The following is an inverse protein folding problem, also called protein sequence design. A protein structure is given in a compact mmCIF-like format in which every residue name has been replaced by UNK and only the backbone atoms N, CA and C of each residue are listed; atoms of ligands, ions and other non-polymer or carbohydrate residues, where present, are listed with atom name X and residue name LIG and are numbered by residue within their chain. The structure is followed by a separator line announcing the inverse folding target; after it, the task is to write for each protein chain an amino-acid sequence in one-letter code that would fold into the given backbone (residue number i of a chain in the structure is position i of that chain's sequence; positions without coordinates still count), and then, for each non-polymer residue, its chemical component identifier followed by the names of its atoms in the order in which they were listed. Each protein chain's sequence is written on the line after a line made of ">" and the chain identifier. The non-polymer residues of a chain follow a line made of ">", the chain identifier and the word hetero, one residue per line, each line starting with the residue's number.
data_IF_605567457511
#
_entry.id   IF_605567457511
#
_cell.length_a   1.000
_cell.length_b   1.000
_cell.length_c   1.000
_cell.angle_alpha   90.00
_cell.angle_beta   90.00
_cell.angle_gamma   90.00
#
_symmetry.space_group_name_H-M   'P 1'
#
loop_
_entity.id
_entity.type
_entity.pdbx_description
1 polymer ?
#
# COMPACT_ATOMS: atom_id res chain seq x y z
N UNK A 1 -33.66 -43.09 -46.54
CA UNK A 1 -32.26 -44.39 -45.95
C UNK A 1 -31.78 -43.26 -44.85
N UNK A 2 -32.07 -44.34 -43.53
CA UNK A 2 -31.57 -45.79 -43.15
C UNK A 2 -30.19 -45.09 -42.64
N UNK A 3 -29.19 -45.37 -41.73
CA UNK A 3 -29.47 -46.09 -40.48
C UNK A 3 -28.64 -45.60 -38.77
N UNK A 4 -29.28 -46.03 -38.11
CA UNK A 4 -28.66 -46.02 -36.95
C UNK A 4 -27.31 -47.22 -35.94
N UNK A 5 -26.35 -46.89 -35.44
CA UNK A 5 -25.65 -47.64 -34.53
C UNK A 5 -25.40 -46.11 -33.90
N UNK A 6 -25.36 -46.60 -31.98
CA UNK A 6 -25.68 -47.47 -31.55
C UNK A 6 -24.33 -48.61 -30.51
N UNK A 7 -23.83 -48.31 -29.90
CA UNK A 7 -23.46 -49.22 -28.36
C UNK A 7 -22.86 -47.84 -27.36
N UNK A 8 -23.08 -47.53 -26.31
CA UNK A 8 -23.82 -48.45 -25.52
C UNK A 8 -22.65 -49.23 -24.84
N UNK A 9 -22.57 -48.69 -23.30
CA UNK A 9 -21.76 -49.53 -22.28
C UNK A 9 -21.55 -49.10 -20.80
N UNK A 10 -23.02 -49.89 -19.94
CA UNK A 10 -23.29 -49.90 -19.04
C UNK A 10 -22.07 -50.73 -18.01
N UNK A 11 -22.14 -50.60 -16.96
CA UNK A 11 -22.50 -49.71 -14.98
C UNK A 11 -21.94 -50.13 -14.34
N UNK A 12 -22.08 -49.72 -12.92
CA UNK A 12 -22.00 -50.17 -11.88
C UNK A 12 -20.73 -49.09 -11.14
N UNK A 13 -21.20 -48.46 -10.15
CA UNK A 13 -22.61 -48.01 -9.62
C UNK A 13 -22.30 -48.82 -8.19
N UNK A 14 -22.23 -47.79 -6.80
CA UNK A 14 -22.53 -48.45 -5.55
C UNK A 14 -22.05 -46.74 -4.79
N UNK A 15 -22.70 -46.19 -3.74
CA UNK A 15 -22.44 -45.52 -2.61
C UNK A 15 -22.63 -44.17 -2.50
N UNK A 16 -24.16 -43.88 -2.76
CA UNK A 16 -24.83 -42.53 -2.50
C UNK A 16 -25.08 -42.49 -1.33
N UNK A 17 -24.69 -41.56 -0.37
CA UNK A 17 -25.32 -41.08 0.96
C UNK A 17 -24.66 -40.46 1.59
N UNK A 18 -25.31 -39.39 2.03
CA UNK A 18 -24.67 -37.89 3.08
C UNK A 18 -24.72 -36.44 2.39
N UNK A 19 -25.67 -36.31 2.19
CA UNK A 19 -26.56 -34.91 2.00
C UNK A 19 -26.57 -34.31 3.71
N UNK A 20 -25.70 -33.71 4.06
CA UNK A 20 -26.60 -32.65 5.25
C UNK A 20 -25.26 -32.00 6.45
N UNK A 21 -25.16 -30.93 7.04
CA UNK A 21 -24.48 -30.98 8.01
C UNK A 21 -23.44 -29.44 8.33
N UNK A 22 -24.33 -28.38 8.34
CA UNK A 22 -23.55 -27.21 8.83
C UNK A 22 -21.97 -27.25 9.69
N UNK A 23 -21.59 -25.96 9.39
CA UNK A 23 -20.61 -25.32 10.18
C UNK A 23 -20.89 -26.07 11.78
N UNK A 24 -19.57 -26.47 12.48
CA UNK A 24 -19.24 -26.91 14.22
C UNK A 24 -18.35 -26.33 14.06
N UNK A 25 -17.89 -25.46 15.44
CA UNK A 25 -16.65 -25.24 15.74
C UNK A 25 -15.26 -26.33 15.86
N UNK A 26 -14.14 -25.65 15.40
CA UNK A 26 -13.05 -26.25 15.69
C UNK A 26 -12.50 -26.31 17.23
N UNK A 27 -13.26 -27.22 17.90
CA UNK A 27 -12.77 -27.25 19.51
C UNK A 27 -11.34 -27.95 18.87
N UNK A 28 -10.43 -27.40 20.22
CA UNK A 28 -9.23 -28.40 20.48
C UNK A 28 -9.16 -29.30 20.61
N UNK A 29 -8.04 -30.61 20.16
CA UNK A 29 -7.68 -31.77 20.34
C UNK A 29 -7.66 -31.89 21.98
N UNK A 30 -8.35 -31.95 22.76
CA UNK A 30 -8.04 -33.03 23.97
C UNK A 30 -6.96 -33.73 23.53
N UNK A 31 -6.22 -33.93 24.98
CA UNK A 31 -5.57 -35.10 25.04
C UNK A 31 -6.53 -36.78 25.45
N UNK A 32 -5.77 -37.51 25.41
CA UNK A 32 -6.12 -38.94 25.10
C UNK A 32 -5.43 -39.62 26.19
N UNK A 33 -4.30 -39.03 26.87
CA UNK A 33 -3.22 -39.18 27.63
C UNK A 33 -3.92 -38.96 29.29
N UNK A 34 -3.56 -40.04 30.17
CA UNK A 34 -4.01 -39.80 31.62
C UNK A 34 -3.48 -38.52 31.72
N UNK A 35 -4.07 -37.70 32.66
CA UNK A 35 -3.37 -36.77 33.42
C UNK A 35 -1.85 -36.78 34.42
N UNK A 36 -1.11 -35.93 33.70
CA UNK A 36 0.67 -36.36 34.10
C UNK A 36 1.26 -36.70 33.33
N UNK A 37 1.07 -37.08 32.08
CA UNK A 37 1.87 -37.37 31.28
C UNK A 37 2.82 -36.59 30.08
N UNK A 38 2.26 -35.05 30.32
CA UNK A 38 2.34 -33.92 29.51
C UNK A 38 3.10 -32.68 29.90
N UNK A 39 3.81 -33.20 31.65
CA UNK A 39 4.19 -32.11 32.27
C UNK A 39 5.65 -32.36 32.18
N UNK A 40 6.53 -31.17 31.63
CA UNK A 40 8.03 -31.50 31.41
C UNK A 40 8.55 -31.15 32.81
N UNK A 41 9.43 -32.28 33.13
CA UNK A 41 10.49 -31.93 34.24
C UNK A 41 11.33 -30.60 34.25
N UNK A 42 10.95 -29.69 35.31
CA UNK A 42 11.58 -28.39 35.34
C UNK A 42 13.00 -28.38 35.23
N UNK A 43 13.31 -28.00 33.68
CA UNK A 43 14.70 -27.35 33.78
C UNK A 43 15.63 -26.98 34.48
N UNK A 44 16.47 -27.81 35.01
CA UNK A 44 17.53 -26.86 36.03
C UNK A 44 18.34 -25.86 35.76
N UNK A 45 18.18 -24.85 36.42
CA UNK A 45 18.61 -23.54 36.27
C UNK A 45 20.06 -23.38 35.73
N UNK A 46 20.38 -22.25 34.56
CA UNK A 46 21.81 -21.89 34.21
C UNK A 46 22.75 -22.22 35.02
N UNK A 47 23.67 -22.83 35.10
CA UNK A 47 24.56 -22.48 36.24
C UNK A 47 25.49 -21.21 35.36
N UNK A 48 26.09 -20.26 36.42
CA UNK A 48 26.53 -19.25 36.11
C UNK A 48 27.91 -19.40 35.57
N UNK A 49 27.44 -18.94 34.30
CA UNK A 49 29.10 -18.93 33.41
C UNK A 49 30.44 -17.74 34.32
N UNK A 50 31.16 -18.27 34.22
CA UNK A 50 32.84 -17.58 34.69
C UNK A 50 32.79 -16.21 34.52
N UNK A 51 33.20 -14.91 35.46
CA UNK A 51 33.11 -13.62 34.47
C UNK A 51 34.60 -13.55 34.21
N UNK A 52 34.66 -12.45 32.85
CA UNK A 52 35.82 -12.54 31.89
C UNK A 52 36.89 -12.05 33.25
N UNK A 53 38.05 -12.24 33.21
CA UNK A 53 38.77 -11.69 34.05
C UNK A 53 39.59 -9.82 33.59
N UNK A 54 39.39 -8.98 33.85
CA UNK A 54 40.08 -7.91 33.31
C UNK A 54 41.66 -7.85 32.70
N UNK A 55 42.48 -7.72 31.49
CA UNK A 55 43.18 -7.54 31.47
C UNK A 55 43.68 -6.17 31.81
N UNK A 56 44.57 -5.64 32.40
CA UNK A 56 45.74 -4.49 32.21
C UNK A 56 46.03 -4.01 31.18
N UNK A 57 45.28 -3.15 30.06
CA UNK A 57 46.36 -3.06 28.93
C UNK A 57 46.00 -1.10 28.38
N UNK A 58 46.82 -0.40 29.10
CA UNK A 58 47.14 1.09 28.53
C UNK A 58 46.13 1.86 27.66
N UNK A 59 45.65 2.95 28.71
CA UNK A 59 44.91 3.95 28.52
C UNK A 59 45.54 4.66 27.35
N UNK A 60 44.64 5.23 26.37
CA UNK A 60 45.22 6.34 25.06
C UNK A 60 44.54 7.93 25.36
N UNK A 61 45.32 8.55 25.42
CA UNK A 61 44.89 10.28 25.85
C UNK A 61 44.14 10.31 25.16
N UNK A 62 42.85 11.34 25.51
CA UNK A 62 41.68 11.77 25.23
C UNK A 62 42.12 12.89 24.04
N UNK A 63 41.36 12.59 22.91
CA UNK A 63 41.63 14.15 22.05
C UNK A 63 40.63 14.71 22.92
N UNK A 64 40.71 16.09 22.44
CA UNK A 64 39.97 17.59 22.85
C UNK A 64 38.89 17.32 22.26
N UNK A 65 37.87 17.78 22.51
CA UNK A 65 36.21 17.42 22.15
C UNK A 65 36.16 18.88 21.49
N UNK A 66 35.96 18.45 20.06
CA UNK A 66 35.52 19.79 19.53
C UNK A 66 34.12 18.81 19.15
N UNK A 67 32.76 19.45 19.20
CA UNK A 67 31.49 18.96 18.29
C UNK A 67 32.09 18.31 17.18
N UNK A 68 31.31 16.53 16.79
CA UNK A 68 31.11 16.11 16.22
C UNK A 68 30.12 16.35 15.05
N UNK A 69 29.94 16.87 14.27
CA UNK A 69 28.61 16.81 13.60
C UNK A 69 28.04 15.71 13.05
N UNK A 70 26.71 15.61 13.21
CA UNK A 70 26.04 14.55 12.20
C UNK A 70 25.77 14.57 10.42
N UNK A 71 25.67 13.75 10.24
CA UNK A 71 25.77 13.92 8.46
C UNK A 71 24.42 14.29 8.15
N UNK A 72 23.75 15.36 7.24
CA UNK A 72 22.50 16.02 6.89
C UNK A 72 22.04 17.24 8.03
N UNK A 73 22.52 17.39 8.86
CA UNK A 73 22.09 18.58 9.97
C UNK A 73 22.99 19.96 9.71
N UNK A 74 22.23 20.92 9.26
CA UNK A 74 22.83 22.50 8.56
C UNK A 74 23.26 22.69 10.74
N UNK A 75 24.35 22.56 10.25
CA UNK A 75 25.61 23.33 11.38
C UNK A 75 24.97 24.77 11.72
N UNK A 76 24.32 25.32 13.18
CA UNK A 76 24.17 26.09 13.72
C UNK A 76 25.54 27.39 12.94
N UNK A 77 24.67 28.06 12.10
CA UNK A 77 25.49 29.36 11.93
C UNK A 77 25.92 30.37 12.78
N UNK A 78 27.38 30.46 13.09
CA UNK A 78 27.48 31.44 14.16
C UNK A 78 27.93 32.80 13.33
N UNK A 79 27.97 33.09 11.69
CA UNK A 79 27.91 34.21 11.14
C UNK A 79 26.81 35.04 11.41
N UNK A 80 27.55 36.19 11.72
CA UNK A 80 26.32 37.29 11.62
C UNK A 80 25.15 37.19 10.92
N UNK A 81 23.93 37.37 11.21
CA UNK A 81 22.35 37.25 10.50
C UNK A 81 22.80 38.53 9.37
N UNK A 82 23.02 37.94 7.85
CA UNK A 82 23.20 39.17 7.05
C UNK A 82 21.55 38.45 6.17
N UNK A 83 20.90 40.28 6.94
CA UNK A 83 19.33 40.39 5.80
C UNK A 83 19.67 40.15 4.44
N UNK A 84 20.83 40.32 3.98
CA UNK A 84 20.99 40.41 2.37
C UNK A 84 21.31 39.02 1.68
N UNK A 85 21.49 37.85 2.74
CA UNK A 85 21.66 36.08 2.90
C UNK A 85 20.59 36.16 2.44
N UNK A 86 18.96 36.70 3.22
CA UNK A 86 17.83 35.90 2.59
C UNK A 86 17.69 35.43 1.26
N UNK A 87 16.98 34.19 1.25
CA UNK A 87 16.59 33.68 -0.16
C UNK A 87 15.64 35.30 -0.52
N UNK A 88 15.26 35.63 -1.65
CA UNK A 88 14.23 36.43 -2.31
C UNK A 88 13.43 36.03 -2.32
N UNK A 89 12.48 36.98 -1.77
CA UNK A 89 10.79 36.08 -1.50
C UNK A 89 10.16 35.96 -2.91
N UNK A 90 9.71 34.82 -2.80
CA UNK A 90 8.66 35.02 -4.59
C UNK A 90 8.18 36.45 -4.81
N UNK A 91 8.31 37.30 -5.67
CA UNK A 91 7.69 38.66 -5.90
C UNK A 91 7.00 38.24 -6.64
N UNK A 92 5.39 37.95 -6.02
CA UNK A 92 3.84 37.99 -6.80
C UNK A 92 4.01 38.98 -7.78
N UNK A 93 4.08 38.79 -9.22
CA UNK A 93 3.59 39.93 -10.44
C UNK A 93 2.17 40.33 -10.18
N UNK A 94 2.12 41.59 -10.83
CA UNK A 94 0.36 42.15 -10.87
C UNK A 94 -0.64 41.58 -11.93
N UNK A 95 0.39 40.16 -12.73
CA UNK A 95 -0.82 39.75 -13.30
C UNK A 95 -1.09 38.22 -12.95
N UNK A 96 -0.26 37.54 -11.82
CA UNK A 96 -0.75 36.82 -10.87
C UNK A 96 -1.51 37.14 -9.81
N UNK A 97 -1.38 38.50 -9.46
CA UNK A 97 -2.39 39.10 -8.74
C UNK A 97 -3.49 39.19 -8.93
N UNK A 98 -3.91 39.30 -10.30
CA UNK A 98 -5.44 39.83 -11.31
C UNK A 98 -5.23 38.30 -11.56
N UNK A 99 -4.33 37.24 -11.59
CA UNK A 99 -5.45 36.32 -11.59
C UNK A 99 -6.12 35.02 -10.07
N UNK A 100 -5.45 35.87 -9.31
CA UNK A 100 -6.46 35.28 -8.13
C UNK A 100 -8.23 35.59 -8.20
N UNK A 101 -8.90 34.94 -7.15
CA UNK A 101 -10.19 34.83 -7.38
C UNK A 101 -10.50 36.01 -6.06
N UNK A 102 -11.73 36.47 -5.81
CA UNK A 102 -12.20 37.56 -5.56
C UNK A 102 -12.00 36.92 -3.91
N UNK A 103 -11.78 38.23 -2.93
CA UNK A 103 -11.50 37.49 -1.05
C UNK A 103 -12.44 36.46 -1.18
N UNK A 104 -13.99 37.33 -1.03
CA UNK A 104 -14.61 36.36 -0.89
C UNK A 104 -15.04 34.56 -1.56
N UNK A 105 -14.15 34.10 -2.68
CA UNK A 105 -14.16 33.10 -3.32
C UNK A 105 -12.77 32.44 -2.39
N UNK A 106 -11.65 33.50 -2.00
CA UNK A 106 -10.57 32.42 -1.38
C UNK A 106 -11.26 32.14 -0.08
N UNK A 107 -11.75 33.17 0.52
CA UNK A 107 -12.25 32.98 1.91
C UNK A 107 -13.03 31.83 2.09
N UNK A 108 -13.88 30.95 0.86
CA UNK A 108 -14.70 30.29 0.48
C UNK A 108 -14.36 29.06 -0.06
N UNK A 109 -12.85 28.74 -0.41
CA UNK A 109 -12.32 27.60 -0.45
C UNK A 109 -11.83 26.42 0.41
N UNK A 110 -11.46 25.50 0.34
CA UNK A 110 -10.65 24.23 0.68
C UNK A 110 -9.70 24.44 0.92
N UNK A 111 -8.53 24.21 2.27
CA UNK A 111 -7.26 24.38 1.98
C UNK A 111 -6.46 23.79 0.85
N UNK A 112 -7.25 22.40 0.45
CA UNK A 112 -6.55 21.70 -1.04
C UNK A 112 -7.00 22.65 -1.76
N UNK A 113 -7.51 23.15 -1.88
CA UNK A 113 -8.22 23.89 -3.09
C UNK A 113 -7.28 25.27 -3.29
N UNK A 114 -7.25 25.99 -1.81
CA UNK A 114 -5.95 27.02 -1.93
C UNK A 114 -4.73 26.55 -2.06
N UNK A 115 -4.03 25.39 -1.45
CA UNK A 115 -2.56 25.07 -1.80
C UNK A 115 -2.39 24.96 -3.41
N UNK A 116 -3.53 24.22 -4.05
CA UNK A 116 -3.59 23.66 -5.65
C UNK A 116 -3.31 25.46 -5.95
N UNK A 117 -4.52 26.33 -5.86
CA UNK A 117 -4.35 27.29 -6.40
C UNK A 117 -2.46 28.21 -6.35
N UNK A 118 -2.48 28.20 -4.90
CA UNK A 118 -1.10 28.84 -4.82
C UNK A 118 -0.07 27.69 -5.16
N UNK A 119 -0.01 27.04 -5.51
CA UNK A 119 1.11 25.88 -6.02
C UNK A 119 2.06 25.60 -4.71
N UNK A 120 1.37 25.14 -3.35
CA UNK A 120 1.76 24.81 -2.27
C UNK A 120 2.28 23.27 -2.02
N UNK A 121 1.20 22.66 -2.80
CA UNK A 121 1.35 21.33 -3.03
C UNK A 121 2.43 20.68 -3.27
N UNK A 122 3.02 20.62 -2.25
CA UNK A 122 4.90 19.78 -2.57
C UNK A 122 4.12 18.04 -3.63
N UNK A 123 4.90 17.99 -4.38
CA UNK A 123 4.87 16.88 -5.40
C UNK A 123 5.09 15.28 -4.89
N UNK A 124 6.31 15.57 -3.40
CA UNK A 124 6.46 14.46 -2.54
C UNK A 124 6.91 15.09 -0.93
N UNK A 125 6.40 14.64 -0.33
CA UNK A 125 6.91 14.71 0.98
C UNK A 125 7.79 13.64 1.34
N UNK A 126 8.73 12.92 0.91
CA UNK A 126 10.16 12.49 0.72
C UNK A 126 11.16 13.01 0.23
N UNK A 127 12.37 13.13 0.80
CA UNK A 127 13.50 13.87 0.69
C UNK A 127 14.13 12.97 -1.01
N UNK A 128 14.65 13.59 -1.65
CA UNK A 128 15.30 12.55 -2.94
C UNK A 128 16.47 11.56 -2.44
N UNK A 129 16.90 11.35 -0.95
CA UNK A 129 17.66 10.63 -0.96
C UNK A 129 17.20 9.32 0.36
N UNK A 130 15.76 9.88 0.16
CA UNK A 130 14.77 9.00 0.99
C UNK A 130 13.82 8.32 0.33
N UNK A 131 13.40 8.73 -1.45
CA UNK A 131 12.43 8.19 -1.75
C UNK A 131 12.97 6.05 -2.23
N UNK A 132 11.91 5.72 -2.36
CA UNK A 132 11.71 4.44 -2.72
C UNK A 132 12.43 3.91 -3.93
N UNK A 133 13.52 3.03 -4.03
CA UNK A 133 13.93 3.07 -5.54
C UNK A 133 13.83 1.82 -6.46
N UNK A 134 12.84 2.34 -7.53
CA UNK A 134 11.85 1.21 -7.80
C UNK A 134 13.06 0.26 -9.12
N UNK A 135 14.04 0.06 -8.99
CA UNK A 135 14.73 -0.62 -9.47
C UNK A 135 14.60 -2.26 -8.93
N UNK A 136 13.59 -2.14 -7.49
CA UNK A 136 12.85 -3.62 -7.34
C UNK A 136 12.21 -3.42 -6.68
N UNK A 137 10.89 -3.88 -6.92
CA UNK A 137 9.83 -3.45 -5.86
C UNK A 137 9.40 -4.61 -5.67
N UNK A 138 8.99 -4.96 -4.61
CA UNK A 138 8.12 -6.25 -3.36
C UNK A 138 8.75 -5.76 -2.47
N UNK A 139 7.61 -6.81 -1.59
CA UNK A 139 7.77 -6.80 -0.10
C UNK A 139 8.71 -7.91 0.59
N UNK A 140 8.61 -9.30 -0.10
CA UNK A 140 9.60 -10.23 -0.54
C UNK A 140 10.84 -10.13 -0.47
N UNK A 141 11.55 -10.33 0.25
CA UNK A 141 13.25 -10.46 -0.11
C UNK A 141 13.69 -11.54 -0.32
N UNK A 142 14.67 -12.12 -0.53
CA UNK A 142 15.14 -13.08 -1.60
C UNK A 142 15.64 -14.19 -0.19
N UNK A 143 16.38 -14.03 0.56
CA UNK A 143 16.31 -14.65 1.94
C UNK A 143 15.34 -14.96 2.97
N UNK A 144 13.90 -13.88 2.45
CA UNK A 144 12.92 -14.25 3.36
C UNK A 144 12.23 -15.52 2.05
N UNK A 145 13.09 -16.12 1.38
CA UNK A 145 13.00 -17.12 0.45
C UNK A 145 11.75 -16.46 -1.16
N UNK A 146 11.75 -15.21 -1.20
CA UNK A 146 10.90 -14.56 -2.43
C UNK A 146 11.90 -14.95 -3.48
N UNK A 147 11.98 -14.48 -4.99
CA UNK A 147 12.27 -14.78 -5.88
C UNK A 147 13.96 -14.19 -5.82
N UNK A 148 14.77 -14.52 -6.91
CA UNK A 148 15.68 -13.29 -6.65
C UNK A 148 15.49 -12.39 -7.67
N UNK A 149 15.95 -10.98 -7.66
CA UNK A 149 15.56 -10.22 -8.11
C UNK A 149 15.99 -9.86 -9.40
N UNK A 150 16.83 -10.67 -9.93
CA UNK A 150 17.41 -10.98 -11.35
C UNK A 150 16.47 -11.95 -12.08
N UNK A 151 15.43 -12.60 -11.36
CA UNK A 151 14.58 -13.85 -11.97
C UNK A 151 13.93 -13.42 -13.32
N UNK A 152 13.25 -12.72 -14.06
CA UNK A 152 12.99 -12.08 -14.89
C UNK A 152 13.96 -11.22 -15.94
N UNK A 153 15.25 -11.49 -15.47
CA UNK A 153 16.22 -10.56 -16.19
C UNK A 153 16.68 -10.92 -17.53
N UNK A 154 16.31 -11.93 -17.97
CA UNK A 154 16.13 -13.27 -19.36
C UNK A 154 14.64 -12.88 -19.95
N UNK A 155 13.79 -12.64 -19.21
CA UNK A 155 12.68 -12.55 -19.85
C UNK A 155 12.11 -11.56 -21.01
N UNK A 156 11.51 -12.05 -22.13
CA UNK A 156 11.20 -10.73 -22.83
C UNK A 156 9.87 -10.34 -22.01
N UNK A 157 10.15 -8.96 -21.71
CA UNK A 157 8.50 -8.00 -21.77
C UNK A 157 7.28 -7.69 -22.12
N UNK A 158 7.27 -8.33 -23.25
CA UNK A 158 6.16 -8.71 -23.89
C UNK A 158 5.21 -9.97 -23.19
N UNK A 159 6.14 -10.97 -22.92
CA UNK A 159 5.75 -12.44 -22.52
C UNK A 159 5.22 -11.93 -20.57
N UNK A 160 6.03 -11.45 -19.69
CA UNK A 160 5.53 -10.84 -18.85
C UNK A 160 4.65 -10.21 -18.43
N UNK A 161 4.42 -9.09 -19.56
CA UNK A 161 2.97 -8.27 -19.31
C UNK A 161 1.89 -8.85 -20.04
N UNK A 162 2.04 -9.87 -20.92
CA UNK A 162 0.75 -11.01 -21.17
C UNK A 162 0.40 -11.47 -20.42
N UNK A 163 1.57 -12.55 -19.59
CA UNK A 163 1.27 -13.48 -18.34
C UNK A 163 0.13 -12.31 -17.39
N UNK A 164 1.01 -11.61 -16.85
CA UNK A 164 0.17 -10.71 -16.00
C UNK A 164 -1.04 -10.13 -16.28
N UNK A 165 -1.28 -9.51 -17.13
CA UNK A 165 -2.57 -9.28 -18.34
C UNK A 165 -3.42 -10.09 -18.14
N UNK A 166 -3.00 -11.57 -18.55
CA UNK A 166 -4.06 -12.43 -18.17
C UNK A 166 -4.24 -13.40 -17.24
N UNK A 167 -3.59 -12.73 -16.07
CA UNK A 167 -4.19 -13.27 -14.62
C UNK A 167 -4.88 -12.47 -14.18
N UNK A 168 -6.55 -12.67 -14.14
CA UNK A 168 -7.71 -12.47 -13.76
C UNK A 168 -8.54 -12.97 -13.06
N UNK A 169 -8.52 -13.38 -12.50
CA UNK A 169 -8.68 -14.25 -11.27
C UNK A 169 -8.33 -15.07 -10.32
N UNK A 170 -8.56 -16.08 -9.76
CA UNK A 170 -8.59 -17.24 -8.91
C UNK A 170 -7.81 -18.02 -9.66
N UNK A 171 -6.70 -19.21 -8.81
CA UNK A 171 -6.15 -19.98 -9.19
C UNK A 171 -7.09 -21.48 -8.92
N UNK A 172 -7.03 -22.25 -9.98
CA UNK A 172 -7.71 -23.56 -9.92
C UNK A 172 -6.28 -24.47 -9.05
N UNK A 173 -5.25 -24.39 -9.32
CA UNK A 173 -4.47 -24.96 -8.58
C UNK A 173 -3.90 -24.11 -6.71
N UNK A 174 -4.07 -25.24 -5.76
CA UNK A 174 -3.73 -23.98 -4.22
C UNK A 174 -2.33 -24.14 -4.50
N UNK A 175 -1.43 -24.83 -5.14
CA UNK A 175 -0.05 -24.88 -5.09
C UNK A 175 0.52 -23.83 -6.33
N UNK A 176 -0.54 -23.56 -6.98
CA UNK A 176 -0.02 -22.93 -8.22
C UNK A 176 -0.33 -21.63 -7.11
N UNK A 177 -1.34 -20.91 -6.91
CA UNK A 177 -2.02 -19.92 -6.12
C UNK A 177 -0.95 -19.65 -4.96
N UNK A 178 -0.43 -20.18 -4.33
CA UNK A 178 1.29 -20.23 -3.31
C UNK A 178 1.96 -19.65 -3.60
N UNK A 179 2.18 -20.48 -4.89
CA UNK A 179 3.49 -19.83 -5.65
C UNK A 179 3.92 -18.88 -6.94
N UNK A 180 2.52 -18.31 -7.31
CA UNK A 180 2.26 -17.33 -8.10
C UNK A 180 2.23 -16.08 -6.64
N UNK A 181 1.35 -15.89 -5.95
CA UNK A 181 1.44 -15.05 -4.77
C UNK A 181 3.07 -14.88 -4.87
N UNK A 182 3.60 -15.59 -4.12
CA UNK A 182 5.32 -15.50 -3.62
C UNK A 182 5.85 -14.94 -4.72
N UNK A 183 6.07 -15.22 -5.96
CA UNK A 183 6.33 -14.49 -7.13
C UNK A 183 5.98 -12.95 -7.73
N UNK A 184 4.54 -12.49 -7.01
CA UNK A 184 4.15 -11.61 -7.33
C UNK A 184 4.58 -10.36 -6.31
N UNK A 185 4.65 -10.39 -5.28
CA UNK A 185 4.98 -9.86 -4.12
C UNK A 185 6.66 -9.67 -3.67
N UNK A 186 7.43 -10.71 -4.37
CA UNK A 186 9.31 -10.63 -4.05
C UNK A 186 9.97 -9.85 -4.84
N UNK A 187 10.38 -9.05 -4.23
CA UNK A 187 11.73 -8.06 -4.94
C UNK A 187 12.47 -8.51 -6.41
N UNK A 188 11.53 -8.52 -7.34
CA UNK A 188 11.68 -8.32 -8.14
C UNK A 188 12.82 -6.90 -9.23
N UNK A 189 13.31 -6.89 -10.10
CA UNK A 189 13.49 -5.81 -10.90
C UNK A 189 12.63 -6.35 -11.89
N UNK A 190 12.16 -5.25 -12.66
CA UNK A 190 11.16 -5.00 -14.01
C UNK A 190 11.91 -5.71 -14.90
N UNK A 191 11.29 -6.40 -16.31
CA UNK A 191 12.29 -6.97 -17.13
C UNK A 191 12.72 -5.73 -18.01
N UNK A 192 13.87 -6.10 -18.67
CA UNK A 192 14.54 -5.37 -19.93
C UNK A 192 13.45 -4.85 -20.64
N UNK A 193 13.69 -3.11 -20.80
CA UNK A 193 12.42 -2.25 -21.28
C UNK A 193 11.17 -2.68 -20.79
N UNK A 194 10.65 -2.99 -19.78
CA UNK A 194 9.27 -2.69 -18.80
C UNK A 194 9.84 -1.78 -17.92
N UNK A 195 8.26 -0.93 -17.73
CA UNK A 195 8.68 0.02 -16.74
C UNK A 195 8.37 -0.26 -15.84
N UNK A 196 9.32 0.05 -14.40
CA UNK A 196 8.71 -0.34 -13.08
C UNK A 196 7.41 0.09 -12.55
N UNK A 197 6.72 0.80 -12.71
CA UNK A 197 5.45 1.26 -12.22
C UNK A 197 4.84 0.28 -13.01
N UNK A 198 4.43 0.50 -14.44
CA UNK A 198 3.73 -0.50 -15.14
C UNK A 198 3.87 -2.16 -14.64
N UNK A 199 4.83 -2.39 -14.31
CA UNK A 199 5.33 -3.76 -13.64
C UNK A 199 4.95 -4.04 -12.56
N UNK A 200 4.81 -3.05 -11.79
CA UNK A 200 3.98 -3.28 -9.95
C UNK A 200 2.46 -2.92 -10.55
N UNK A 201 2.21 -2.54 -10.99
CA UNK A 201 0.49 -1.88 -11.32
C UNK A 201 -0.05 -3.64 -11.63
N UNK A 202 0.97 -4.02 -13.16
CA UNK A 202 0.04 -5.63 -13.24
C UNK A 202 0.28 -6.89 -12.34
N UNK A 203 0.91 -6.46 -11.35
CA UNK A 203 1.29 -7.36 -10.00
C UNK A 203 0.16 -7.49 -8.94
N UNK A 204 -0.04 -6.20 -8.79
CA UNK A 204 -1.23 -5.42 -8.16
C UNK A 204 -2.61 -5.81 -8.45
N UNK A 205 -2.20 -5.43 -10.03
CA UNK A 205 -3.96 -6.29 -10.66
C UNK A 205 -4.17 -8.12 -10.75
N UNK A 206 -2.80 -8.77 -10.84
CA UNK A 206 -2.85 -10.02 -10.76
C UNK A 206 -3.31 -10.17 -9.10
N UNK A 207 -2.74 -10.02 -8.37
CA UNK A 207 -3.11 -9.94 -7.05
C UNK A 207 -4.35 -9.38 -6.59
N UNK A 208 -4.98 -8.89 -6.86
CA UNK A 208 -6.27 -8.06 -6.70
C UNK A 208 -7.05 -9.31 -7.48
N UNK A 209 -7.39 -9.99 -8.59
CA UNK A 209 -7.55 -10.66 -9.38
C UNK A 209 -7.31 -12.08 -8.37
N UNK A 210 -6.67 -12.64 -7.94
CA UNK A 210 -6.28 -13.60 -7.12
C UNK A 210 -7.04 -13.63 -5.34
N UNK A 211 -7.57 -11.95 -5.36
CA UNK A 211 -7.99 -12.25 -3.75
C UNK A 211 -6.93 -11.87 -2.86
N UNK A 212 -5.84 -11.74 -3.35
CA UNK A 212 -4.44 -11.52 -2.55
C UNK A 212 -4.36 -9.63 -1.77
N UNK A 213 -6.00 -8.75 -1.48
CA UNK A 213 -5.70 -7.22 -1.37
C UNK A 213 -4.88 -7.08 -0.37
N UNK A 214 -4.36 -7.79 0.57
CA UNK A 214 -3.32 -7.26 1.71
C UNK A 214 -2.18 -7.29 1.04
N UNK A 215 -1.81 -8.46 0.06
CA UNK A 215 -0.57 -8.29 -0.27
C UNK A 215 -0.50 -7.37 -1.71
N UNK A 216 -1.50 -7.03 -2.27
CA UNK A 216 -1.76 -5.78 -3.17
C UNK A 216 -1.37 -4.87 -2.89
N UNK A 217 -1.76 -4.34 -1.73
CA UNK A 217 -1.59 -3.15 -0.86
C UNK A 217 -0.21 -2.89 -0.61
N UNK A 218 0.43 -3.77 0.48
CA UNK A 218 1.06 -4.24 0.67
C UNK A 218 2.61 -3.53 -0.20
N UNK A 219 2.25 -4.20 -1.55
CA UNK A 219 3.00 -3.88 -3.17
C UNK A 219 2.73 -2.46 -3.50
N UNK A 220 2.04 -2.04 -3.47
CA UNK A 220 1.62 -0.98 -3.87
C UNK A 220 2.67 0.32 -2.96
N UNK A 221 2.37 0.14 -1.67
CA UNK A 221 3.25 0.71 -0.52
C UNK A 221 4.80 0.80 -0.43
N UNK A 222 4.87 -0.41 -1.54
CA UNK A 222 6.59 0.06 -1.57
C UNK A 222 7.19 0.44 -2.68
N UNK A 223 6.04 1.15 -3.34
CA UNK A 223 5.96 2.55 -4.67
C UNK A 223 5.79 3.69 -3.98
N UNK A 224 6.66 5.12 -3.75
CA UNK A 224 6.06 6.09 -3.31
C UNK A 224 4.66 6.72 -4.27
N UNK A 225 4.02 7.39 -3.64
CA UNK A 225 2.74 8.14 -4.00
C UNK A 225 2.83 8.80 -5.29
N UNK A 226 3.64 9.63 -5.19
CA UNK A 226 4.49 10.38 -6.26
C UNK A 226 4.45 9.69 -7.56
N UNK A 227 5.20 8.52 -7.78
CA UNK A 227 5.15 7.31 -9.05
C UNK A 227 4.48 6.88 -9.01
N UNK A 228 3.04 6.77 -8.66
CA UNK A 228 2.18 5.67 -8.90
C UNK A 228 1.12 6.38 -10.17
N UNK A 229 1.28 5.56 -11.22
CA UNK A 229 0.42 5.90 -12.47
C UNK A 229 -0.95 5.59 -12.21
N UNK A 230 -1.97 6.22 -13.25
CA UNK A 230 -3.66 6.05 -12.88
C UNK A 230 -3.80 4.48 -13.02
N UNK A 231 -3.08 3.51 -13.58
CA UNK A 231 -3.16 2.02 -13.63
C UNK A 231 -3.05 1.01 -12.02
N UNK A 232 -1.20 1.70 -11.48
CA UNK A 232 -0.96 1.74 -10.61
C UNK A 232 -2.05 2.23 -9.36
N UNK A 233 -2.82 3.79 -9.26
CA UNK A 233 -3.44 4.26 -8.50
C UNK A 233 -4.85 3.31 -8.93
N UNK A 234 -5.26 3.02 -9.52
CA UNK A 234 -6.78 1.94 -9.54
C UNK A 234 -6.76 0.87 -9.25
N UNK A 235 -5.95 -0.10 -9.07
CA UNK A 235 -5.27 -1.25 -8.32
C UNK A 235 -4.94 -0.91 -6.92
N UNK A 236 -4.34 0.34 -6.71
CA UNK A 236 -4.35 0.18 -5.17
C UNK A 236 -5.14 0.68 -4.56
N UNK A 237 -6.30 1.40 -5.14
CA UNK A 237 -7.83 1.73 -4.48
C UNK A 237 -8.35 0.34 -4.38
N UNK A 238 -8.31 -0.14 -5.16
CA UNK A 238 -9.03 -1.87 -4.81
C UNK A 238 -8.73 -2.39 -3.83
N UNK A 239 -7.42 -2.47 -3.46
CA UNK A 239 -6.59 -3.16 -2.38
C UNK A 239 -6.83 -2.46 -1.07
N UNK A 240 -6.87 -1.33 -1.10
CA UNK A 240 -7.14 -0.77 0.02
C UNK A 240 -8.58 -0.79 0.76
N UNK A 241 -9.88 -0.76 -0.58
CA UNK A 241 -11.16 -0.84 0.10
C UNK A 241 -11.06 -2.22 0.31
N UNK A 242 -10.67 -3.31 -0.74
CA UNK A 242 -10.94 -4.56 -0.33
C UNK A 242 -9.87 -5.44 1.09
N UNK A 243 -8.82 -4.18 1.49
CA UNK A 243 -8.70 -4.63 2.95
C UNK A 243 -9.04 -3.63 3.89
N UNK A 244 -10.15 -2.76 3.50
CA UNK A 244 -10.73 -2.29 4.80
C UNK A 244 -10.30 -0.64 4.81
N UNK A 245 -8.48 -0.56 4.47
CA UNK A 245 -8.33 0.84 4.59
C UNK A 245 -8.60 1.80 4.01
N UNK A 246 -9.43 2.02 4.46
CA UNK A 246 -9.88 3.33 3.23
C UNK A 246 -9.00 4.44 3.55
N UNK A 247 -8.50 4.81 4.84
CA UNK A 247 -7.87 6.06 5.10
C UNK A 247 -5.91 5.91 4.55
N UNK A 248 -5.64 4.63 4.79
CA UNK A 248 -4.51 4.31 3.72
C UNK A 248 -4.41 4.96 2.47
N UNK A 249 -5.46 4.99 1.90
CA UNK A 249 -5.56 5.87 0.35
C UNK A 249 -5.57 6.88 0.39
N UNK A 250 -5.93 7.75 1.26
CA UNK A 250 -6.08 9.26 1.33
C UNK A 250 -4.44 10.00 1.09
N UNK A 251 -3.46 9.65 1.15
CA UNK A 251 -2.02 9.76 0.71
C UNK A 251 -2.00 10.31 -0.59
N UNK A 252 -2.36 9.53 -1.22
CA UNK A 252 -2.83 9.13 -2.83
C UNK A 252 -3.67 9.95 -3.22
N UNK A 253 -4.97 9.71 -2.64
CA UNK A 253 -6.15 10.59 -3.17
C UNK A 253 -5.85 11.90 -2.90
N UNK A 254 -5.26 12.61 -2.01
CA UNK A 254 -5.15 14.21 -2.05
C UNK A 254 -3.65 14.47 -2.71
N UNK A 255 -3.00 13.71 -2.94
CA UNK A 255 -2.14 13.84 -4.13
C UNK A 255 -1.85 14.37 -5.40
N UNK A 256 -3.02 13.48 -5.42
CA UNK A 256 -3.94 12.89 -7.42
C UNK A 256 -4.91 13.40 -7.32
N UNK A 257 -5.48 14.55 -6.92
CA UNK A 257 -6.74 15.01 -6.50
C UNK A 257 -7.67 15.11 -7.85
N UNK A 258 -6.64 15.84 -8.87
CA UNK A 258 -7.72 16.06 -10.32
C UNK A 258 -7.47 15.24 -10.89
N UNK A 259 -7.15 13.80 -10.63
CA UNK A 259 -6.62 12.76 -11.71
C UNK A 259 -7.99 11.89 -12.04
N UNK A 260 -9.11 11.96 -11.58
CA UNK A 260 -10.25 11.01 -11.43
C UNK A 260 -11.42 12.19 -11.41
N UNK A 261 -12.46 12.14 -11.70
CA UNK A 261 -13.82 12.83 -11.52
C UNK A 261 -15.12 11.84 -11.35
N UNK A 262 -15.08 10.49 -11.13
CA UNK A 262 -15.88 9.42 -10.68
C UNK A 262 -16.34 9.53 -9.49
N UNK A 263 -18.00 9.18 -9.43
CA UNK A 263 -18.76 9.17 -7.94
C UNK A 263 -17.76 8.28 -6.95
N UNK A 264 -17.26 7.40 -7.17
CA UNK A 264 -16.19 6.65 -6.15
C UNK A 264 -14.95 7.48 -5.49
N UNK A 265 -14.35 8.07 -6.78
CA UNK A 265 -12.99 8.93 -5.96
C UNK A 265 -13.88 10.30 -5.47
N UNK A 266 -15.22 11.09 -6.01
CA UNK A 266 -15.29 11.97 -5.50
C UNK A 266 -15.86 11.55 -3.60
N UNK A 267 -16.27 10.80 -3.49
CA UNK A 267 -16.66 10.25 -2.12
C UNK A 267 -15.43 9.82 -1.48
N UNK A 268 -14.46 9.53 -1.95
CA UNK A 268 -13.24 9.30 -1.16
C UNK A 268 -12.14 10.33 -0.82
N UNK A 269 -11.89 11.66 -1.89
CA UNK A 269 -12.02 12.42 -1.11
C UNK A 269 -12.58 13.03 -0.41
N UNK A 270 -13.81 13.32 -0.47
CA UNK A 270 -14.95 13.72 0.69
C UNK A 270 -14.25 12.85 2.21
N UNK A 271 -14.23 11.69 2.02
CA UNK A 271 -14.09 11.03 3.35
C UNK A 271 -12.62 11.50 3.90
N UNK A 272 -11.29 11.59 2.72
CA UNK A 272 -9.82 11.78 3.14
C UNK A 272 -10.35 13.48 3.50
N UNK A 273 -10.99 14.09 3.40
CA UNK A 273 -10.91 15.38 3.67
C UNK A 273 -11.53 15.82 4.89
N UNK A 274 -12.67 14.78 5.36
CA UNK A 274 -12.99 14.44 6.99
C UNK A 274 -11.99 13.84 7.64
N UNK A 275 -11.69 12.96 7.36
CA UNK A 275 -10.11 12.93 8.05
C UNK A 275 -8.32 13.87 8.07
N UNK A 276 -8.54 14.93 7.01
CA UNK A 276 -7.80 15.56 7.39
C UNK A 276 -7.89 17.15 8.32
N UNK A 277 -9.61 16.74 8.73
CA UNK A 277 -9.93 17.69 9.75
C UNK A 277 -11.48 18.64 9.02
N UNK A 278 -11.38 18.70 7.68
CA UNK A 278 -12.29 19.37 7.10
C UNK A 278 -13.72 18.53 7.10
N UNK A 279 -14.07 18.20 8.15
CA UNK A 279 -15.48 17.58 8.04
C UNK A 279 -16.79 18.19 7.48
N UNK A 280 -16.57 19.49 8.03
CA UNK A 280 -17.91 20.63 7.53
C UNK A 280 -17.49 20.51 5.68
N UNK A 281 -16.73 20.72 5.47
CA UNK A 281 -16.66 20.28 3.50
C UNK A 281 -16.88 19.22 3.02
N UNK A 282 -16.65 17.91 3.91
CA UNK A 282 -17.35 16.64 3.49
C UNK A 282 -18.20 16.26 4.03
N UNK A 283 -19.07 16.80 4.95
CA UNK A 283 -20.59 16.30 5.05
C UNK A 283 -21.34 17.55 3.80
N UNK A 284 -20.48 18.20 2.81
CA UNK A 284 -21.33 19.51 1.90
C UNK A 284 -21.22 18.56 0.73
N UNK A 285 -20.13 18.15 0.48
CA UNK A 285 -19.54 17.26 -0.58
C UNK A 285 -20.64 15.79 -0.82
N UNK A 286 -20.37 15.17 -0.03
CA UNK A 286 -21.15 13.93 0.32
C UNK A 286 -22.59 14.40 0.30
N UNK A 287 -22.83 15.12 0.68
CA UNK A 287 -24.84 15.26 0.54
C UNK A 287 -24.89 16.36 -0.67
N UNK A 288 -23.95 16.82 -1.73
CA UNK A 288 -24.08 17.26 -3.07
C UNK A 288 -24.57 15.70 -4.03
N UNK A 289 -23.21 14.72 -2.83
CA UNK A 289 -23.33 13.46 -3.77
C UNK A 289 -24.55 13.01 -3.71
N UNK A 290 -24.71 12.47 -2.49
CA UNK A 290 -26.37 12.14 -2.51
C UNK A 290 -27.39 13.04 -3.29
N UNK A 291 -27.68 13.66 -3.27
CA UNK A 291 -28.27 14.51 -4.13
C UNK A 291 -28.30 14.81 -5.41
N UNK A 292 -26.89 14.77 -6.28
CA UNK A 292 -27.03 14.67 -7.58
C UNK A 292 -27.17 13.00 -7.95
N UNK A 293 -26.97 11.91 -7.12
CA UNK A 293 -26.88 10.72 -7.66
C UNK A 293 -25.41 9.92 -8.03
N UNK A 294 -24.48 11.00 -8.13
CA UNK A 294 -23.14 10.66 -8.70
C UNK A 294 -22.34 9.03 -8.44
N UNK A 295 -23.30 8.42 -7.28
CA UNK A 295 -23.11 7.14 -6.87
C UNK A 295 -23.91 6.03 -6.64
N UNK A 296 -24.36 5.13 -6.04
CA UNK A 296 -25.68 4.34 -5.58
C UNK A 296 -25.62 5.08 -3.98
N UNK A 297 -27.00 5.32 -3.78
CA UNK A 297 -27.33 5.77 -2.66
C UNK A 297 -26.96 4.98 -1.06
N UNK A 298 -26.69 3.74 -1.48
CA UNK A 298 -26.06 2.82 -0.20
C UNK A 298 -24.77 3.69 -0.29
N UNK A 299 -24.17 3.46 -1.26
CA UNK A 299 -22.40 4.04 -1.12
C UNK A 299 -21.97 5.11 -0.39
N UNK A 300 -22.84 6.44 -0.67
CA UNK A 300 -22.69 7.33 -0.23
C UNK A 300 -23.23 7.58 1.10
N UNK A 301 -24.59 6.63 1.35
CA UNK A 301 -24.62 6.59 3.01
C UNK A 301 -24.00 5.79 3.89
N UNK A 302 -22.94 5.02 3.23
CA UNK A 302 -21.49 4.12 3.81
C UNK A 302 -20.70 5.33 3.99
N UNK A 303 -20.59 6.01 2.78
CA UNK A 303 -19.25 7.07 2.63
C UNK A 303 -19.41 8.14 3.64
N UNK A 304 -21.15 8.99 3.76
CA UNK A 304 -21.56 9.78 5.29
C UNK A 304 -20.74 9.15 6.34
N UNK A 305 -21.14 7.74 6.85
CA UNK A 305 -21.19 7.02 8.23
C UNK A 305 -19.62 7.17 8.21
N UNK A 306 -19.02 6.78 7.57
CA UNK A 306 -17.43 6.38 7.39
C UNK A 306 -16.52 8.19 8.09
N UNK A 307 -16.85 8.94 6.72
CA UNK A 307 -16.53 10.24 6.99
C UNK A 307 -16.83 10.90 8.28
N UNK A 308 -18.40 10.67 8.80
CA UNK A 308 -18.72 11.27 10.23
C UNK A 308 -18.40 10.61 11.46
N UNK A 309 -17.29 9.31 10.89
CA UNK A 309 -16.30 9.09 12.52
C UNK A 309 -14.78 9.62 12.62
N UNK A 310 -14.72 10.34 11.62
CA UNK A 310 -13.08 11.08 11.75
C UNK A 310 -14.00 12.74 12.91
N UNK A 311 -15.31 13.17 13.05
CA UNK A 311 -15.03 14.47 13.63
C UNK A 311 -15.92 14.20 14.86
N UNK A 312 -15.58 12.41 15.87
CA UNK A 312 -16.50 11.95 16.83
C UNK A 312 -15.09 12.29 18.28
#
# INVERSE_FOLDING_TARGET
>A
MAASVLALGLAGAIGGAGLAGFAAAQQRPESILPPGFDDPTPAPPPRPAPAPTPTPGTTPAPPATGPAALPGMPAPSTAPFNPAALPSLPSITDDELAALPSLEKLESMSTEELDQLLGLKSKSDIPPGARRALTRVGVLASDEGGLPPVALAKQPAALVRAALAGTKGPLVSRWGHILLRRALVSRLAPPQGMDAVEFAALRARALNGMGEYALARALVQDIDTADWSTDLTSEALIAYLASGDVTGACPSVRLQGSVRDDGEWQMLQAICNAYAGETALAAAQLDRALGRGIAPRIDVLLARRFAGAAGR
#
